data_IF_451562220125
#
_entry.id   IF_451562220125
#
_cell.length_a   1.000
_cell.length_b   1.000
_cell.length_c   1.000
_cell.angle_alpha   90.00
_cell.angle_beta   90.00
_cell.angle_gamma   90.00
#
_symmetry.space_group_name_H-M   'P 1'
#
loop_
_entity.id
_entity.type
_entity.pdbx_description
1 polymer ?
#
# COMPACT_ATOMS: atom_id res chain seq x y z
N UNK A 1 3.13 13.60 28.02
CA UNK A 1 3.85 12.42 27.59
C UNK A 1 3.46 12.16 26.06
N UNK A 2 3.82 11.92 24.99
CA UNK A 2 2.93 11.45 23.51
C UNK A 2 3.53 9.95 23.49
N UNK A 3 1.75 9.51 23.45
CA UNK A 3 1.78 7.99 22.91
C UNK A 3 2.07 7.91 21.61
N UNK A 4 3.49 6.98 21.36
CA UNK A 4 3.28 7.11 20.02
C UNK A 4 2.88 5.51 19.69
N UNK A 5 1.65 5.29 18.75
CA UNK A 5 1.31 3.88 18.42
C UNK A 5 2.54 2.95 18.14
N UNK A 6 2.06 1.72 18.33
CA UNK A 6 3.54 0.63 17.68
C UNK A 6 2.90 0.74 15.63
N UNK A 7 4.31 2.01 15.41
CA UNK A 7 4.64 1.87 14.02
C UNK A 7 5.01 0.83 13.88
N UNK A 8 3.75 -0.19 12.82
CA UNK A 8 4.46 -1.51 12.42
C UNK A 8 5.56 -0.81 11.23
N UNK A 9 6.80 -0.93 11.63
CA UNK A 9 8.19 -0.67 11.47
C UNK A 9 8.57 -0.89 9.90
N UNK A 10 8.20 -0.04 8.96
CA UNK A 10 8.19 -0.44 7.87
C UNK A 10 9.84 -1.26 7.81
N UNK A 11 10.02 -2.36 6.81
CA UNK A 11 11.21 -2.96 6.53
C UNK A 11 11.60 -2.08 5.72
N UNK A 12 12.97 -1.49 6.39
CA UNK A 12 14.05 -0.48 4.92
C UNK A 12 15.11 -1.29 4.51
N UNK A 13 14.77 -1.01 3.30
CA UNK A 13 15.51 -1.66 2.27
C UNK A 13 16.39 -1.18 1.46
N UNK A 14 17.52 -0.79 1.28
CA UNK A 14 18.70 0.09 0.23
C UNK A 14 18.70 -0.90 -1.04
N UNK A 15 18.39 0.02 -2.27
CA UNK A 15 18.75 -0.88 -3.82
C UNK A 15 20.03 0.21 -3.88
N UNK A 16 21.09 -1.07 -4.36
CA UNK A 16 22.28 -0.69 -4.29
C UNK A 16 22.11 -1.21 -6.80
N UNK A 17 22.94 -0.36 -7.25
CA UNK A 17 23.14 -0.55 -8.58
C UNK A 17 23.74 -1.32 -9.35
N UNK A 18 24.16 -2.55 -8.44
CA UNK A 18 24.27 -3.99 -8.96
C UNK A 18 22.94 -5.02 -9.02
N UNK A 19 22.15 -4.45 -8.73
CA UNK A 19 20.73 -5.06 -8.62
C UNK A 19 20.65 -5.78 -7.26
N UNK A 20 21.25 -5.23 -6.28
CA UNK A 20 20.96 -6.02 -4.91
C UNK A 20 20.33 -5.12 -4.35
N UNK A 21 19.39 -5.50 -3.16
CA UNK A 21 18.68 -5.21 -2.43
C UNK A 21 19.25 -5.92 -0.67
N UNK A 22 18.91 -4.53 -0.21
CA UNK A 22 19.67 -4.78 1.46
C UNK A 22 18.71 -4.37 2.25
N UNK A 23 18.32 -5.63 3.15
CA UNK A 23 17.46 -4.83 4.44
C UNK A 23 18.54 -4.25 5.54
N UNK A 24 18.13 -3.48 5.88
CA UNK A 24 18.77 -2.43 6.85
C UNK A 24 18.58 -2.91 8.21
N UNK A 25 17.35 -3.64 8.86
CA UNK A 25 16.74 -3.83 9.91
C UNK A 25 17.67 -5.33 10.26
N UNK A 26 17.46 -6.07 8.97
CA UNK A 26 18.36 -7.69 9.24
C UNK A 26 19.83 -7.72 8.64
N UNK A 27 20.58 -6.87 8.22
CA UNK A 27 21.69 -6.81 7.84
C UNK A 27 21.74 -7.89 6.71
N UNK A 28 21.01 -8.43 5.68
CA UNK A 28 20.86 -9.35 4.84
C UNK A 28 20.87 -8.74 3.98
N UNK A 29 21.30 -9.41 2.98
CA UNK A 29 20.52 -9.56 1.15
C UNK A 29 19.39 -9.92 0.85
N UNK A 30 18.63 -9.27 0.13
CA UNK A 30 17.47 -9.60 -0.56
C UNK A 30 17.11 -9.56 -1.73
N UNK A 31 16.61 -10.75 -2.33
CA UNK A 31 15.67 -10.83 -3.54
C UNK A 31 14.66 -10.57 -3.74
N UNK A 32 14.33 -10.00 -5.48
CA UNK A 32 12.93 -9.90 -5.68
C UNK A 32 11.67 -10.79 -4.90
N UNK A 33 12.16 -12.29 -4.57
CA UNK A 33 11.06 -12.95 -3.78
C UNK A 33 10.67 -12.58 -2.22
N UNK A 34 11.84 -12.42 -2.10
CA UNK A 34 11.81 -12.46 -0.53
C UNK A 34 11.32 -10.92 -0.25
N UNK A 35 11.13 -10.11 -1.26
CA UNK A 35 10.62 -8.57 -1.06
C UNK A 35 9.47 -8.50 -1.31
N UNK A 36 8.87 -9.62 -2.30
CA UNK A 36 7.48 -9.87 -2.58
C UNK A 36 6.77 -10.75 -1.67
N UNK A 37 7.44 -11.39 -0.80
CA UNK A 37 7.04 -12.68 0.13
C UNK A 37 6.65 -11.74 1.71
N UNK A 38 7.06 -10.62 1.60
CA UNK A 38 7.32 -9.88 2.68
C UNK A 38 5.97 -8.73 2.74
N UNK A 39 5.99 -8.06 1.28
CA UNK A 39 4.35 -7.45 1.01
C UNK A 39 3.56 -8.36 0.72
N UNK A 40 3.43 -9.59 0.56
CA UNK A 40 2.23 -10.29 0.74
C UNK A 40 2.07 -10.94 2.20
N UNK A 41 2.73 -10.95 3.02
CA UNK A 41 2.77 -10.68 4.73
C UNK A 41 1.74 -9.62 5.42
N UNK A 42 1.48 -8.45 4.41
CA UNK A 42 1.55 -7.21 4.84
C UNK A 42 2.42 -6.19 5.65
N UNK A 43 3.47 -6.75 5.55
CA UNK A 43 4.09 -5.94 6.16
C UNK A 43 4.33 -4.95 4.77
N UNK A 44 4.68 -3.96 5.37
CA UNK A 44 5.16 -2.37 4.88
C UNK A 44 6.91 -2.53 4.60
N UNK A 45 7.26 -2.06 3.06
CA UNK A 45 8.51 -1.90 2.65
C UNK A 45 8.59 -0.47 2.39
N UNK A 46 10.06 -0.03 2.69
CA UNK A 46 10.70 0.94 2.38
C UNK A 46 11.73 1.02 1.42
N UNK A 47 12.41 0.87 0.05
CA UNK A 47 13.21 0.99 -0.80
C UNK A 47 13.77 2.21 -0.91
N UNK A 48 14.74 2.74 -0.38
CA UNK A 48 15.90 3.66 -1.30
C UNK A 48 16.66 3.65 -1.90
N UNK A 49 17.18 4.17 -3.17
CA UNK A 49 18.56 4.35 -3.58
C UNK A 49 19.81 4.93 -2.87
N UNK A 50 20.66 3.77 -2.74
CA UNK A 50 21.63 3.64 -1.90
C UNK A 50 22.81 5.22 -2.13
N UNK A 51 22.31 5.36 -3.79
CA UNK A 51 23.45 6.60 -4.34
C UNK A 51 23.31 7.94 -3.84
N UNK A 52 21.47 7.78 -4.13
CA UNK A 52 20.61 9.60 -4.16
C UNK A 52 19.93 9.36 -3.11
N UNK A 53 19.68 8.29 -2.13
CA UNK A 53 18.65 8.50 -1.16
C UNK A 53 17.35 8.65 -1.34
N UNK A 54 17.04 8.42 -2.52
CA UNK A 54 15.67 8.61 -2.48
C UNK A 54 14.90 7.80 -2.67
N UNK A 55 13.34 8.04 -2.37
CA UNK A 55 12.52 6.71 -2.49
C UNK A 55 12.26 6.69 -3.67
N UNK A 56 12.15 4.45 -3.87
CA UNK A 56 12.35 4.08 -5.25
C UNK A 56 11.32 3.01 -4.91
N UNK A 57 10.57 3.34 -3.55
CA UNK A 57 9.34 1.85 -3.38
C UNK A 57 8.77 1.99 -4.53
N UNK A 58 8.30 2.68 -5.14
CA UNK A 58 6.70 2.51 -6.30
C UNK A 58 7.41 1.80 -7.15
N UNK A 59 8.97 2.27 -7.76
CA UNK A 59 9.35 1.54 -9.27
C UNK A 59 10.06 0.25 -8.89
N UNK A 60 10.61 -0.06 -7.94
CA UNK A 60 10.93 -1.23 -7.59
C UNK A 60 9.99 -2.44 -7.17
N UNK A 61 8.93 -1.85 -6.47
CA UNK A 61 7.55 -2.69 -6.20
C UNK A 61 6.84 -3.13 -7.70
N UNK A 62 6.50 -2.26 -8.64
CA UNK A 62 6.01 -2.08 -9.60
C UNK A 62 7.34 -3.51 -10.96
N UNK A 63 8.51 -3.47 -10.73
CA UNK A 63 9.58 -3.86 -11.00
C UNK A 63 9.42 -5.29 -10.81
N UNK A 64 9.35 -5.57 -9.68
CA UNK A 64 8.77 -6.87 -8.95
C UNK A 64 7.68 -7.17 -9.41
N UNK A 65 6.45 -6.88 -9.56
CA UNK A 65 5.56 -7.74 -9.82
C UNK A 65 5.35 -8.09 -11.07
N UNK A 66 6.20 -7.05 -12.12
CA UNK A 66 6.37 -7.09 -13.15
C UNK A 66 6.78 -8.00 -13.82
N UNK A 67 7.72 -8.93 -13.29
CA UNK A 67 9.08 -9.77 -12.94
C UNK A 67 8.12 -11.43 -12.61
N UNK A 68 7.82 -10.98 -11.24
CA UNK A 68 7.60 -11.90 -10.51
C UNK A 68 5.54 -12.47 -10.38
N UNK A 69 5.44 -11.89 -10.84
CA UNK A 69 3.74 -11.97 -10.86
C UNK A 69 2.93 -11.42 -12.12
N UNK A 70 3.32 -12.29 -13.13
CA UNK A 70 3.07 -12.00 -14.74
C UNK A 70 1.45 -12.29 -14.84
N UNK A 71 1.06 -13.25 -14.04
CA UNK A 71 -0.39 -13.83 -13.77
C UNK A 71 -0.90 -12.56 -13.32
N UNK A 72 -0.60 -11.68 -12.29
CA UNK A 72 -1.54 -10.18 -12.16
C UNK A 72 -1.43 -9.48 -12.58
N UNK A 73 -0.64 -8.93 -14.00
CA UNK A 73 -0.72 -8.09 -14.82
C UNK A 73 -1.31 -8.15 -15.86
N UNK A 74 -1.74 -9.70 -16.51
CA UNK A 74 -1.90 -10.35 -17.18
C UNK A 74 -3.53 -10.51 -17.31
N UNK A 75 -3.77 -10.67 -15.49
CA UNK A 75 -5.86 -10.87 -15.13
C UNK A 75 -6.18 -9.04 -15.02
N UNK A 76 -5.44 -7.82 -15.38
CA UNK A 76 -5.49 -6.41 -15.63
C UNK A 76 -6.10 -6.09 -16.75
N UNK A 77 -7.30 -5.42 -17.28
CA UNK A 77 -7.56 -5.21 -18.43
C UNK A 77 -7.06 -4.38 -19.35
N UNK A 78 -6.82 -4.72 -20.51
CA UNK A 78 -6.05 -3.73 -21.46
C UNK A 78 -6.05 -2.14 -21.04
N UNK A 79 -7.82 -1.78 -20.73
CA UNK A 79 -8.11 -0.41 -20.40
C UNK A 79 -7.52 -0.11 -19.49
N UNK A 80 -7.29 -0.51 -18.54
CA UNK A 80 -6.54 -0.17 -17.35
C UNK A 80 -5.39 0.09 -17.34
N UNK A 81 -4.45 -0.89 -18.57
CA UNK A 81 -3.12 -0.73 -18.76
C UNK A 81 -2.79 0.63 -19.24
N UNK A 82 -3.51 0.82 -20.08
CA UNK A 82 -3.49 1.94 -21.27
C UNK A 82 -3.73 3.03 -20.30
N UNK A 83 -4.93 3.12 -19.31
CA UNK A 83 -5.20 3.97 -18.65
C UNK A 83 -4.20 4.68 -17.76
N UNK A 84 -3.50 3.97 -17.10
CA UNK A 84 -2.61 3.63 -16.42
C UNK A 84 -1.48 4.38 -17.05
N UNK A 85 -0.75 4.03 -18.57
CA UNK A 85 0.14 4.68 -19.20
C UNK A 85 -0.50 6.00 -19.72
N UNK A 86 -1.12 6.58 -19.58
CA UNK A 86 -1.92 7.80 -20.17
C UNK A 86 -1.79 8.53 -18.71
N UNK A 87 -2.11 8.15 -17.59
CA UNK A 87 -2.73 8.90 -16.62
C UNK A 87 -1.28 9.89 -15.80
N UNK A 88 -1.78 11.36 -15.54
CA UNK A 88 -0.71 11.87 -15.14
C UNK A 88 -0.55 11.69 -13.60
N UNK A 89 0.24 11.99 -12.88
CA UNK A 89 0.80 11.76 -11.29
C UNK A 89 -0.34 12.57 -10.40
N UNK A 90 -1.26 13.04 -10.52
CA UNK A 90 -2.44 13.87 -9.95
C UNK A 90 -3.44 13.02 -10.22
N UNK A 91 -3.88 12.25 -11.46
CA UNK A 91 -4.96 11.42 -11.25
C UNK A 91 -4.95 10.12 -10.76
N UNK A 92 -3.52 9.65 -10.97
CA UNK A 92 -3.31 8.69 -10.42
C UNK A 92 -3.11 8.81 -8.56
N UNK A 93 -2.57 10.12 -7.88
CA UNK A 93 -2.63 10.71 -6.68
C UNK A 93 -4.51 10.17 -6.37
N UNK A 94 -5.25 11.31 -7.01
CA UNK A 94 -6.59 10.92 -6.53
C UNK A 94 -7.33 9.71 -6.89
N UNK A 95 -6.81 8.35 -7.52
CA UNK A 95 -7.73 7.65 -7.76
C UNK A 95 -7.06 6.58 -6.47
N UNK A 96 -5.80 6.82 -6.00
CA UNK A 96 -5.67 6.32 -5.15
C UNK A 96 -5.67 6.98 -3.90
N UNK A 97 -6.28 7.96 -3.82
CA UNK A 97 -6.58 8.82 -2.46
C UNK A 97 -8.16 7.93 -2.72
N UNK A 98 -9.23 7.91 -3.26
CA UNK A 98 -10.52 7.36 -3.28
C UNK A 98 -10.32 5.95 -2.74
N UNK A 99 -9.66 4.96 -3.31
CA UNK A 99 -9.15 3.56 -2.91
C UNK A 99 -8.67 3.57 -1.25
N UNK A 100 -8.22 4.66 -1.10
CA UNK A 100 -7.73 4.06 0.55
C UNK A 100 -8.79 4.81 1.08
N UNK A 101 -9.57 5.69 1.13
CA UNK A 101 -10.88 6.50 1.94
C UNK A 101 -11.44 5.35 2.06
N UNK A 102 -12.21 4.61 0.63
CA UNK A 102 -13.03 3.47 0.84
C UNK A 102 -12.87 2.49 1.41
N UNK A 103 -11.38 2.06 2.24
CA UNK A 103 -11.08 0.98 2.57
C UNK A 103 -11.47 1.67 4.36
N UNK A 104 -11.57 2.47 4.87
CA UNK A 104 -12.16 2.83 6.27
C UNK A 104 -13.54 2.88 6.52
N UNK A 105 -14.80 2.88 5.48
CA UNK A 105 -15.84 3.18 5.74
C UNK A 105 -16.30 1.46 6.54
N UNK A 106 -15.76 0.76 6.47
CA UNK A 106 -16.78 -0.37 7.36
C UNK A 106 -16.95 -0.30 8.61
N UNK A 107 -16.22 0.76 9.52
CA UNK A 107 -16.64 0.88 11.28
C UNK A 107 -17.63 1.41 11.90
N UNK A 108 -19.02 2.11 10.60
CA UNK A 108 -20.01 3.04 11.59
C UNK A 108 -21.27 2.47 10.89
N UNK A 109 -21.49 1.89 9.89
CA UNK A 109 -22.91 1.59 9.48
C UNK A 109 -23.52 0.29 10.28
N UNK A 110 -23.14 -0.02 11.48
CA UNK A 110 -23.72 -1.46 12.43
C UNK A 110 -24.07 -1.02 13.89
N UNK A 111 -24.79 0.55 14.01
CA UNK A 111 -25.13 0.92 15.58
C UNK A 111 -26.62 1.27 15.33
N UNK A 112 -27.36 0.61 14.83
CA UNK A 112 -28.79 0.58 15.33
C UNK A 112 -29.58 1.72 15.50
N UNK A 113 -30.25 2.23 14.45
CA UNK A 113 -31.94 2.64 14.49
C UNK A 113 -32.98 1.96 15.09
N UNK A 114 -33.39 2.08 16.26
CA UNK A 114 -34.89 1.72 16.65
C UNK A 114 -34.49 2.18 18.30
N UNK A 115 -35.82 2.92 19.03
CA UNK A 115 -36.64 2.82 19.31
C UNK A 115 -36.94 4.19 19.54
N UNK A 116 -38.57 3.85 18.72
CA UNK A 116 -39.81 4.36 18.86
C UNK A 116 -40.07 5.45 20.73
N UNK A 117 -39.97 6.64 20.74
CA UNK A 117 -41.06 7.83 21.75
C UNK A 117 -41.24 8.99 21.15
N UNK A 118 -42.14 8.66 20.17
CA UNK A 118 -42.92 9.98 19.80
C UNK A 118 -44.60 9.25 20.32
N UNK A 119 -44.87 9.87 21.36
CA UNK A 119 -46.65 9.80 21.47
C UNK A 119 -47.08 9.69 22.77
N UNK A 120 -48.04 10.60 23.61
CA UNK A 120 -49.03 10.30 24.26
C UNK A 120 -48.84 10.20 25.76
N UNK A 121 -48.58 11.31 26.58
CA UNK A 121 -50.13 11.71 27.28
C UNK A 121 -49.62 12.65 28.18
N UNK A 122 -50.27 14.22 28.03
CA UNK A 122 -51.27 14.91 28.95
C UNK A 122 -52.00 14.53 29.87
N UNK A 123 -51.94 14.43 31.21
CA UNK A 123 -52.68 14.87 32.10
C UNK A 123 -51.69 14.88 33.58
#
# INVERSE_FOLDING_TARGET
>A
MILQAPTTEAIRIRKYPNRRLYDTSRSTHLTHDEVLAIVRRGLRVQISDSRTETDITNEVLLQILIARAPELVAALPTQTLLAIARATPESVANAAASLASSNGSITDASRGSASTAQSSASR
#
